data_IF_388260317305
#
_entry.id   IF_388260317305
#
_cell.length_a   1.000
_cell.length_b   1.000
_cell.length_c   1.000
_cell.angle_alpha   90.00
_cell.angle_beta   90.00
_cell.angle_gamma   90.00
#
_symmetry.space_group_name_H-M   'P 1'
#
loop_
_entity.id
_entity.type
_entity.pdbx_description
1 polymer ?
#
# COMPACT_ATOMS: atom_id res chain seq x y z
N UNK A 1 -35.02 -6.07 -7.31
CA UNK A 1 -35.14 -5.87 -8.87
C UNK A 1 -36.95 -6.02 -9.71
N UNK A 2 -37.56 -6.72 -8.65
CA UNK A 2 -38.79 -6.48 -8.44
C UNK A 2 -39.63 -5.48 -7.91
N UNK A 3 -39.18 -4.62 -7.26
CA UNK A 3 -39.76 -2.97 -6.73
C UNK A 3 -40.20 -1.80 -7.41
N UNK A 4 -41.58 -2.15 -7.29
CA UNK A 4 -42.37 -0.87 -8.89
C UNK A 4 -42.85 0.07 -7.67
N UNK A 5 -42.74 1.30 -8.19
CA UNK A 5 -43.11 2.97 -7.25
C UNK A 5 -44.18 2.72 -6.23
N UNK A 6 -45.04 1.84 -6.69
CA UNK A 6 -46.26 1.40 -6.05
C UNK A 6 -46.26 0.96 -4.80
N UNK A 7 -45.31 -0.11 -4.08
CA UNK A 7 -44.78 -0.91 -3.28
C UNK A 7 -44.03 -0.34 -2.45
N UNK A 8 -43.33 0.48 -2.92
CA UNK A 8 -41.80 1.41 -2.58
C UNK A 8 -42.40 1.75 -0.90
N UNK A 9 -43.39 2.57 -0.15
CA UNK A 9 -43.98 2.71 0.55
C UNK A 9 -44.12 1.96 1.77
N UNK A 10 -44.52 0.39 1.06
CA UNK A 10 -44.70 -0.60 1.95
C UNK A 10 -43.68 -1.37 2.32
N UNK A 11 -42.19 -1.24 1.65
CA UNK A 11 -41.21 -1.68 1.67
C UNK A 11 -40.32 -0.75 2.53
N UNK A 12 -40.65 0.29 2.35
CA UNK A 12 -39.94 1.77 3.52
C UNK A 12 -40.63 1.29 4.77
N UNK A 13 -42.12 1.14 5.10
CA UNK A 13 -43.13 0.59 6.33
C UNK A 13 -42.32 -0.40 6.77
N UNK A 14 -42.28 -1.53 5.87
CA UNK A 14 -41.37 -2.75 6.35
C UNK A 14 -40.12 -2.59 6.87
N UNK A 15 -39.25 -1.59 5.94
CA UNK A 15 -37.78 -1.48 6.59
C UNK A 15 -37.67 -0.73 8.17
N UNK A 16 -38.66 0.33 8.45
CA UNK A 16 -38.98 0.78 9.55
C UNK A 16 -39.21 0.21 10.58
N UNK A 17 -39.62 -1.31 10.70
CA UNK A 17 -40.31 -2.22 11.71
C UNK A 17 -38.93 -2.96 12.00
N UNK A 18 -37.88 -3.27 11.08
CA UNK A 18 -36.70 -3.74 11.45
C UNK A 18 -36.19 -3.23 12.91
N UNK A 19 -36.20 -4.34 13.83
CA UNK A 19 -35.29 -4.10 15.22
C UNK A 19 -33.65 -3.82 14.56
N UNK A 20 -33.53 -4.82 14.04
CA UNK A 20 -31.52 -4.47 14.27
C UNK A 20 -31.60 -3.20 13.09
N UNK A 21 -30.68 -3.02 13.77
CA UNK A 21 -30.26 -1.10 13.06
C UNK A 21 -29.62 -1.46 11.48
N UNK A 22 -28.91 -2.32 11.45
CA UNK A 22 -27.70 -3.12 10.63
C UNK A 22 -28.65 -3.54 9.67
N UNK A 23 -29.88 -4.19 10.04
CA UNK A 23 -30.54 -4.53 9.07
C UNK A 23 -31.10 -3.74 7.99
N UNK A 24 -31.72 -3.18 9.01
CA UNK A 24 -32.64 -1.87 8.85
C UNK A 24 -32.11 -0.72 7.80
N UNK A 25 -30.58 -0.49 8.23
CA UNK A 25 -29.85 0.43 7.29
C UNK A 25 -29.28 -0.61 6.04
N UNK A 26 -29.04 -1.65 5.90
CA UNK A 26 -29.05 -2.16 4.62
C UNK A 26 -30.27 -2.09 3.35
N UNK A 27 -31.62 -2.18 4.45
CA UNK A 27 -32.74 -2.22 3.62
C UNK A 27 -32.63 -0.70 3.08
N UNK A 28 -32.55 -0.03 3.77
CA UNK A 28 -32.79 1.47 3.47
C UNK A 28 -32.02 1.91 2.67
N UNK A 29 -30.54 1.38 2.81
CA UNK A 29 -29.44 1.71 1.52
C UNK A 29 -29.91 1.14 -0.04
N UNK A 30 -30.31 -0.32 0.01
CA UNK A 30 -30.61 -0.62 -0.99
C UNK A 30 -31.99 -0.32 -1.95
N UNK A 31 -33.09 0.28 -0.61
CA UNK A 31 -33.79 0.95 -1.64
C UNK A 31 -33.60 2.87 -2.37
N UNK A 32 -32.21 3.05 -1.99
CA UNK A 32 -31.66 4.31 -2.69
C UNK A 32 -31.84 4.10 -3.84
N UNK A 33 -31.33 3.40 -4.41
CA UNK A 33 -32.02 3.15 -6.34
C UNK A 33 -32.90 3.11 -6.81
N UNK A 34 -33.80 3.17 -5.94
CA UNK A 34 -35.17 3.10 -6.00
C UNK A 34 -36.51 3.62 -6.06
N UNK A 35 -35.54 4.66 -5.34
CA UNK A 35 -37.00 5.71 -4.47
C UNK A 35 -37.17 7.45 -5.89
N UNK A 36 -38.18 7.38 -5.94
CA UNK A 36 -38.99 8.74 -6.11
C UNK A 36 -39.18 9.67 -5.81
N UNK A 37 -39.04 11.13 -6.08
CA UNK A 37 -39.52 12.08 -5.09
C UNK A 37 -40.01 12.58 -3.30
N UNK A 38 -41.31 11.60 -3.96
CA UNK A 38 -42.12 11.57 -3.44
C UNK A 38 -42.04 11.21 -2.02
N UNK A 39 -40.98 9.87 -2.06
CA UNK A 39 -40.71 8.74 -0.64
C UNK A 39 -39.24 9.70 0.09
N UNK A 40 -38.56 10.16 -0.69
CA UNK A 40 -36.98 10.87 -0.20
C UNK A 40 -37.39 11.61 1.27
N UNK A 41 -38.30 11.97 1.49
CA UNK A 41 -37.89 12.90 3.28
C UNK A 41 -38.74 11.34 4.23
N UNK A 42 -39.23 10.67 3.93
CA UNK A 42 -39.60 9.81 4.37
C UNK A 42 -38.41 8.15 4.57
N UNK A 43 -37.73 8.14 3.58
CA UNK A 43 -36.26 7.32 3.78
C UNK A 43 -35.12 8.51 4.59
N UNK A 44 -34.93 9.27 3.99
CA UNK A 44 -34.05 10.25 5.11
C UNK A 44 -35.06 10.46 6.61
N UNK A 45 -36.01 10.38 7.28
CA UNK A 45 -36.36 11.03 8.20
C UNK A 45 -35.97 9.30 8.61
N UNK A 46 -36.32 8.28 8.25
CA UNK A 46 -35.86 6.99 8.89
C UNK A 46 -34.25 6.83 9.24
N UNK A 47 -33.73 7.16 8.08
CA UNK A 47 -32.14 7.15 8.38
C UNK A 47 -31.48 8.35 9.59
N UNK A 48 -32.26 9.42 9.56
CA UNK A 48 -31.64 9.87 10.44
C UNK A 48 -32.29 9.47 12.11
N UNK A 49 -33.09 8.59 12.14
CA UNK A 49 -33.71 7.96 13.60
C UNK A 49 -32.55 6.68 13.83
N UNK A 50 -32.35 6.27 13.26
CA UNK A 50 -31.26 5.21 13.48
C UNK A 50 -30.05 5.58 14.03
N UNK A 51 -29.99 4.96 15.30
CA UNK A 51 -28.41 5.67 16.52
C UNK A 51 -27.78 4.72 16.90
N UNK A 52 -27.33 3.84 16.02
CA UNK A 52 -26.24 3.65 15.37
C UNK A 52 -25.03 4.18 14.06
N UNK A 53 -24.66 5.27 14.98
CA UNK A 53 -24.10 6.49 13.62
C UNK A 53 -23.10 5.82 12.11
N UNK A 54 -23.08 4.73 12.93
CA UNK A 54 -21.90 3.93 11.70
C UNK A 54 -23.16 3.32 10.33
N UNK A 55 -24.68 2.54 11.11
CA UNK A 55 -25.69 2.39 10.26
C UNK A 55 -26.11 3.79 9.68
N UNK A 56 -26.42 5.21 10.54
CA UNK A 56 -26.71 6.27 9.65
C UNK A 56 -26.06 6.63 8.79
N UNK A 57 -24.80 6.59 8.41
CA UNK A 57 -23.65 6.96 7.49
C UNK A 57 -23.69 6.00 6.57
N UNK A 58 -23.86 4.45 6.66
CA UNK A 58 -24.09 3.79 5.38
C UNK A 58 -25.41 4.72 4.50
N UNK A 59 -26.61 4.42 5.17
CA UNK A 59 -27.92 5.15 4.62
C UNK A 59 -27.70 6.60 4.11
N UNK A 60 -27.20 7.28 4.72
CA UNK A 60 -26.52 8.64 4.25
C UNK A 60 -26.17 8.72 3.25
N UNK A 61 -25.05 7.72 2.94
CA UNK A 61 -23.82 7.70 1.43
C UNK A 61 -24.52 7.64 0.73
N UNK A 62 -25.38 6.07 0.87
CA UNK A 62 -26.02 4.89 -0.14
C UNK A 62 -27.17 6.57 -0.89
N UNK A 63 -27.97 7.14 -0.23
CA UNK A 63 -28.61 8.42 -0.42
C UNK A 63 -27.79 9.28 -1.21
N UNK A 64 -26.59 9.75 -0.56
CA UNK A 64 -26.05 10.52 -1.78
C UNK A 64 -24.81 10.24 -2.66
N UNK A 65 -24.86 8.91 -3.06
CA UNK A 65 -24.44 8.50 -4.24
C UNK A 65 -25.83 8.43 -5.16
N UNK A 66 -26.74 8.06 -5.25
CA UNK A 66 -28.38 8.14 -5.90
C UNK A 66 -28.81 9.24 -6.56
N UNK A 67 -29.16 10.05 -5.40
CA UNK A 67 -30.12 10.96 -5.42
C UNK A 67 -29.25 12.29 -5.22
N UNK A 68 -29.24 13.37 -6.19
CA UNK A 68 -28.33 14.79 -6.13
C UNK A 68 -29.68 15.48 -6.03
N UNK A 69 -30.68 15.53 -5.85
CA UNK A 69 -31.87 16.72 -5.65
C UNK A 69 -31.64 16.74 -3.92
N UNK A 70 -31.34 15.63 -3.09
CA UNK A 70 -31.37 15.58 -1.71
C UNK A 70 -30.20 16.31 -0.95
N UNK A 71 -29.10 16.13 -1.99
CA UNK A 71 -27.97 16.42 -1.03
C UNK A 71 -27.57 17.53 0.20
N UNK A 72 -27.98 18.27 0.04
CA UNK A 72 -28.44 19.39 0.84
C UNK A 72 -28.87 19.10 2.11
N UNK A 73 -30.21 18.13 2.61
CA UNK A 73 -30.30 17.45 3.14
C UNK A 73 -30.12 16.13 3.94
N UNK A 74 -28.88 15.16 2.77
CA UNK A 74 -28.19 15.09 3.59
C UNK A 74 -26.73 15.42 4.09
N UNK A 75 -26.42 16.55 3.47
CA UNK A 75 -25.03 16.88 4.41
C UNK A 75 -25.74 17.55 6.33
N UNK A 76 -27.14 17.90 6.00
CA UNK A 76 -27.31 18.31 7.41
C UNK A 76 -27.87 17.64 7.67
N UNK A 77 -28.09 16.07 7.24
CA UNK A 77 -28.18 15.37 8.15
C UNK A 77 -26.28 14.63 8.63
N UNK A 78 -25.53 14.78 7.57
CA UNK A 78 -24.43 14.33 8.16
C UNK A 78 -23.87 15.10 9.40
N UNK A 79 -24.32 16.72 9.07
CA UNK A 79 -23.37 17.40 10.63
C UNK A 79 -24.12 17.04 11.72
N UNK A 80 -25.09 16.14 11.58
CA UNK A 80 -25.41 15.71 13.60
C UNK A 80 -25.15 14.47 13.36
N UNK A 81 -24.05 13.96 12.56
CA UNK A 81 -23.22 12.94 13.26
C UNK A 81 -22.04 13.58 14.11
N UNK A 82 -22.00 12.46 15.03
CA UNK A 82 -21.32 13.02 16.20
C UNK A 82 -19.34 12.53 16.37
N UNK A 83 -19.66 11.45 15.53
CA UNK A 83 -18.33 10.33 15.40
C UNK A 83 -18.09 11.43 13.35
N UNK A 84 -16.34 12.19 14.29
CA UNK A 84 -16.09 12.84 13.01
C UNK A 84 -15.81 11.66 11.77
N UNK A 85 -15.55 10.48 12.31
CA UNK A 85 -15.01 9.31 11.33
C UNK A 85 -16.14 8.93 10.35
N UNK A 86 -17.82 8.91 11.01
CA UNK A 86 -18.60 8.34 10.20
C UNK A 86 -19.07 9.63 9.49
N UNK A 87 -19.35 10.96 10.02
CA UNK A 87 -19.20 11.99 9.52
C UNK A 87 -18.58 12.50 8.24
N UNK A 88 -16.78 12.13 8.30
CA UNK A 88 -16.37 12.05 6.85
C UNK A 88 -16.63 10.88 6.27
N UNK A 89 -17.17 9.80 6.47
CA UNK A 89 -17.39 9.08 5.66
C UNK A 89 -18.68 9.57 4.55
N UNK A 90 -19.44 10.04 5.49
CA UNK A 90 -20.89 10.40 4.44
C UNK A 90 -20.56 12.20 3.39
N UNK A 91 -19.37 12.73 4.14
CA UNK A 91 -19.13 14.10 3.40
C UNK A 91 -18.32 13.53 2.40
N UNK A 92 -17.81 12.49 2.23
CA UNK A 92 -16.54 11.76 1.20
C UNK A 92 -17.58 11.72 0.04
N UNK A 93 -18.75 10.64 0.67
CA UNK A 93 -19.40 10.24 -0.39
C UNK A 93 -20.23 11.15 -1.22
N UNK A 94 -20.57 12.26 -0.35
CA UNK A 94 -20.95 13.69 -0.97
C UNK A 94 -20.00 14.40 -1.95
N UNK A 95 -18.93 14.34 -1.26
CA UNK A 95 -17.93 15.06 -2.36
C UNK A 95 -18.19 14.16 -3.74
N UNK A 96 -18.23 12.53 -4.17
CA UNK A 96 -17.82 12.30 -5.54
C UNK A 96 -19.22 12.49 -6.80
N UNK A 97 -20.32 12.92 -6.16
CA UNK A 97 -21.37 13.52 -6.74
C UNK A 97 -21.75 15.23 -6.54
N UNK A 98 -20.82 15.49 -6.08
CA UNK A 98 -21.26 17.25 -6.43
C UNK A 98 -21.65 18.01 -6.90
N UNK A 99 -22.73 19.01 -6.81
CA UNK A 99 -22.87 19.92 -7.72
C UNK A 99 -22.02 21.08 -7.13
N UNK A 100 -21.77 22.32 -7.92
CA UNK A 100 -21.22 23.71 -7.83
C UNK A 100 -21.57 24.26 -6.87
N UNK A 101 -23.09 23.78 -6.70
CA UNK A 101 -23.97 24.66 -5.46
C UNK A 101 -23.38 24.04 -3.81
N UNK A 102 -23.73 22.99 -4.03
CA UNK A 102 -23.05 22.93 -2.55
C UNK A 102 -22.08 22.16 -2.19
N UNK A 103 -21.01 22.44 -3.11
CA UNK A 103 -19.50 22.24 -2.69
C UNK A 103 -18.88 23.03 -1.55
N UNK A 104 -18.98 24.66 -1.74
CA UNK A 104 -18.87 25.59 -0.21
C UNK A 104 -19.20 25.20 0.85
N UNK A 105 -20.61 24.74 0.90
CA UNK A 105 -21.35 23.82 2.43
C UNK A 105 -20.42 22.60 2.92
N UNK A 106 -19.90 21.54 1.79
CA UNK A 106 -19.43 20.30 2.30
C UNK A 106 -17.75 20.87 2.50
N UNK A 107 -17.31 21.97 2.13
CA UNK A 107 -16.06 22.34 2.12
C UNK A 107 -16.12 22.87 3.72
N UNK A 108 -17.15 24.18 4.12
CA UNK A 108 -17.44 24.59 5.15
C UNK A 108 -17.55 23.01 6.39
N UNK A 109 -18.20 22.05 6.03
CA UNK A 109 -18.39 20.97 7.10
C UNK A 109 -17.33 20.17 7.22
N UNK A 110 -16.25 20.40 6.45
CA UNK A 110 -14.62 19.73 6.22
C UNK A 110 -14.25 20.52 7.68
N UNK A 111 -14.01 21.80 6.92
CA UNK A 111 -13.37 22.78 8.02
C UNK A 111 -13.24 22.22 9.12
N UNK A 112 -14.86 21.97 9.85
CA UNK A 112 -15.19 22.34 11.00
C UNK A 112 -14.85 20.71 11.73
N UNK A 113 -14.14 19.71 10.76
CA UNK A 113 -13.85 18.19 11.97
C UNK A 113 -12.64 18.95 12.22
N UNK A 114 -12.34 18.63 13.58
CA UNK A 114 -11.37 18.69 14.93
C UNK A 114 -10.34 17.73 14.34
N UNK A 115 -10.59 16.34 13.99
CA UNK A 115 -9.29 15.52 13.13
C UNK A 115 -9.10 15.36 12.02
N UNK A 116 -7.94 15.64 12.41
CA UNK A 116 -6.94 16.30 10.34
C UNK A 116 -7.11 14.67 9.39
N UNK A 117 -6.75 13.62 10.41
CA UNK A 117 -6.98 12.26 9.17
C UNK A 117 -8.85 12.67 8.46
N UNK A 118 -9.78 12.67 9.40
CA UNK A 118 -10.70 13.10 8.90
C UNK A 118 -11.25 13.95 8.12
N UNK A 119 -10.77 15.17 8.21
CA UNK A 119 -10.44 16.50 7.77
C UNK A 119 -9.44 16.09 5.70
N UNK A 120 -8.73 15.42 6.13
CA UNK A 120 -8.22 14.57 4.80
C UNK A 120 -8.51 13.87 4.05
N UNK A 121 -9.20 12.95 4.59
CA UNK A 121 -10.06 11.96 4.00
C UNK A 121 -11.24 12.85 2.88
N UNK A 122 -11.56 13.96 3.59
CA UNK A 122 -12.76 14.79 3.21
C UNK A 122 -12.20 16.08 1.81
N UNK A 123 -11.05 16.41 2.44
CA UNK A 123 -10.63 17.40 1.47
C UNK A 123 -9.38 16.21 0.01
N UNK A 124 -9.25 15.44 0.41
CA UNK A 124 -8.94 14.37 -0.59
C UNK A 124 -9.69 14.11 -1.81
N UNK A 125 -11.04 13.31 -1.03
CA UNK A 125 -12.09 13.39 -2.17
C UNK A 125 -12.77 14.53 -2.66
N UNK A 126 -12.64 15.55 -2.21
CA UNK A 126 -12.60 17.03 -2.54
C UNK A 126 -11.40 17.37 -4.07
N UNK A 127 -10.84 17.24 -3.89
CA UNK A 127 -9.45 16.71 -4.47
C UNK A 127 -9.86 16.39 -6.09
N UNK A 128 -10.24 15.04 -6.26
CA UNK A 128 -10.61 14.89 -7.48
C UNK A 128 -11.98 14.62 -8.27
N UNK A 129 -12.99 16.19 -7.47
CA UNK A 129 -14.01 16.97 -8.46
C UNK A 129 -13.32 18.60 -8.59
N UNK A 130 -12.32 18.96 -8.11
CA UNK A 130 -12.17 20.46 -8.02
C UNK A 130 -12.99 21.21 -9.11
N UNK A 131 -13.53 21.99 -9.41
CA UNK A 131 -13.83 23.37 -10.47
C UNK A 131 -12.73 24.36 -10.16
N UNK A 132 -12.40 24.98 -11.16
CA UNK A 132 -11.52 26.34 -11.01
C UNK A 132 -11.85 27.17 -9.56
N UNK A 133 -13.13 27.18 -9.55
CA UNK A 133 -13.83 27.92 -7.98
C UNK A 133 -13.47 28.16 -7.11
N UNK A 134 -13.34 26.85 -6.42
CA UNK A 134 -12.99 26.16 -5.02
C UNK A 134 -11.83 26.12 -4.48
N UNK A 135 -11.26 25.51 -5.72
CA UNK A 135 -9.70 25.20 -5.99
C UNK A 135 -8.69 26.12 -4.80
N UNK A 136 -8.83 27.37 -5.02
CA UNK A 136 -8.45 28.55 -3.78
C UNK A 136 -8.44 27.87 -2.30
N UNK A 137 -9.78 27.59 -2.41
CA UNK A 137 -10.27 27.45 -0.94
C UNK A 137 -9.88 26.32 -0.34
N UNK A 138 -9.64 24.95 -1.14
CA UNK A 138 -9.57 23.72 -0.67
C UNK A 138 -7.47 23.79 -0.73
N UNK A 139 -6.77 24.32 -1.18
CA UNK A 139 -5.71 24.37 -1.22
C UNK A 139 -5.43 24.88 0.09
N UNK A 140 -6.14 26.42 0.24
CA UNK A 140 -6.18 26.99 1.68
C UNK A 140 -6.86 26.45 2.72
N UNK A 141 -7.72 25.34 2.70
CA UNK A 141 -7.60 24.25 3.63
C UNK A 141 -6.96 23.41 3.92
N UNK A 142 -5.96 23.00 2.80
CA UNK A 142 -4.74 21.70 2.83
C UNK A 142 -3.65 22.05 3.76
N UNK A 143 -3.32 23.71 3.05
CA UNK A 143 -2.22 24.30 4.32
C UNK A 143 -2.60 24.53 5.59
N UNK A 144 -3.96 24.45 6.00
CA UNK A 144 -4.44 24.71 7.63
C UNK A 144 -3.90 23.68 8.30
N UNK A 145 -3.46 22.50 7.44
CA UNK A 145 -3.69 21.40 8.36
C UNK A 145 -2.61 21.05 8.94
N UNK A 146 -2.26 21.02 9.85
CA UNK A 146 -1.07 20.85 11.13
C UNK A 146 -0.10 19.39 10.65
N UNK A 147 -0.92 17.96 11.33
CA UNK A 147 -0.50 16.76 10.99
C UNK A 147 0.54 16.99 9.31
N UNK A 148 1.50 17.01 9.41
CA UNK A 148 2.71 17.49 8.01
C UNK A 148 2.23 16.21 7.12
N UNK A 149 1.53 14.62 7.70
CA UNK A 149 1.89 13.71 6.31
C UNK A 149 0.28 14.08 6.37
N UNK A 150 -1.01 14.14 7.03
CA UNK A 150 -2.27 14.48 6.34
C UNK A 150 -2.26 15.91 5.33
N UNK A 151 -1.22 17.01 5.55
CA UNK A 151 -1.08 17.94 4.90
C UNK A 151 -0.55 17.49 3.16
N UNK A 152 0.47 16.65 3.76
CA UNK A 152 1.38 16.41 2.25
C UNK A 152 0.25 15.00 1.13
N UNK A 153 -0.66 14.44 2.34
CA UNK A 153 -1.65 13.03 1.31
C UNK A 153 -2.83 14.49 0.60
N UNK A 154 -3.33 15.40 1.22
CA UNK A 154 -4.37 16.32 0.49
C UNK A 154 -3.75 17.09 -0.23
N UNK A 155 -2.46 17.80 -0.42
CA UNK A 155 -1.30 18.57 -1.36
C UNK A 155 -1.13 17.34 -2.30
N UNK A 156 -0.53 16.44 -2.55
CA UNK A 156 -0.31 15.48 -3.26
C UNK A 156 -1.71 15.14 -4.43
N UNK A 157 -3.07 14.95 -3.41
CA UNK A 157 -4.21 14.56 -3.80
C UNK A 157 -4.67 15.44 -4.86
N UNK A 158 -4.53 16.62 -4.84
CA UNK A 158 -4.62 18.04 -5.59
C UNK A 158 -3.45 18.22 -6.54
N UNK A 159 -2.55 17.67 -6.65
CA UNK A 159 -1.22 18.10 -7.09
C UNK A 159 -1.49 17.05 -8.52
N UNK A 160 -2.45 16.53 -8.49
CA UNK A 160 -2.51 15.04 -9.22
C UNK A 160 -3.72 15.82 -10.52
N UNK A 161 -4.15 16.71 -10.12
CA UNK A 161 -5.35 17.93 -11.36
C UNK A 161 -4.49 19.20 -11.33
N UNK A 162 -3.29 19.36 -10.50
CA UNK A 162 -2.76 20.71 -10.60
C UNK A 162 -1.37 20.26 -10.07
N UNK A 163 -0.43 20.18 -11.42
CA UNK A 163 0.66 19.49 -11.32
C UNK A 163 1.85 21.25 -11.23
N UNK A 164 0.65 22.20 -10.86
CA UNK A 164 2.31 23.20 -10.63
C UNK A 164 2.46 23.10 -8.83
N UNK A 165 1.33 22.80 -8.76
CA UNK A 165 1.40 22.38 -6.86
C UNK A 165 2.56 21.47 -6.62
N UNK A 166 2.67 20.49 -7.69
CA UNK A 166 3.41 19.19 -7.01
C UNK A 166 4.97 19.55 -6.39
N UNK A 167 5.87 20.53 -6.47
CA UNK A 167 6.64 21.15 -5.70
C UNK A 167 6.16 21.20 -4.23
N UNK A 168 5.00 22.22 -4.14
CA UNK A 168 4.84 22.38 -2.90
C UNK A 168 4.13 20.37 -1.80
N UNK A 169 3.59 19.68 -2.71
CA UNK A 169 3.27 18.66 -2.06
C UNK A 169 4.77 18.01 -1.89
N UNK A 170 5.59 18.14 -2.47
CA UNK A 170 6.85 17.47 -2.57
C UNK A 170 7.59 18.03 -1.24
N UNK A 171 7.53 19.47 -1.32
CA UNK A 171 8.23 19.98 0.06
C UNK A 171 7.58 19.77 1.28
N UNK A 172 5.95 19.43 1.20
CA UNK A 172 5.45 19.71 2.82
C UNK A 172 5.80 17.83 3.04
N UNK A 173 5.91 16.68 1.83
CA UNK A 173 6.38 15.27 1.74
C UNK A 173 7.93 15.58 2.99
N UNK A 174 8.10 16.09 2.76
CA UNK A 174 9.71 16.33 2.87
C UNK A 174 10.12 16.74 4.51
N UNK A 175 8.97 17.88 4.76
CA UNK A 175 8.76 18.22 6.17
C UNK A 175 7.59 17.17 7.20
N UNK A 176 7.81 15.79 6.68
CA UNK A 176 6.71 14.70 7.93
C UNK A 176 8.41 14.28 8.66
N UNK A 177 8.18 14.57 9.71
CA UNK A 177 8.88 14.30 10.99
C UNK A 177 9.12 13.29 10.92
N UNK A 178 8.20 12.00 11.09
CA UNK A 178 8.27 10.48 10.94
C UNK A 178 8.83 9.74 10.15
N UNK A 179 10.35 9.29 9.48
CA UNK A 179 10.82 8.96 8.61
C UNK A 179 9.76 8.05 8.05
N UNK A 180 9.37 7.10 8.42
CA UNK A 180 8.60 5.72 8.11
C UNK A 180 7.26 6.42 7.50
N UNK A 181 6.42 7.68 7.67
CA UNK A 181 5.51 7.68 7.02
C UNK A 181 6.12 9.27 5.78
N UNK A 182 7.44 9.76 5.63
CA UNK A 182 7.88 10.69 4.88
C UNK A 182 8.53 9.77 3.40
N UNK A 183 9.13 8.50 3.67
CA UNK A 183 9.53 7.23 3.04
C UNK A 183 8.45 6.53 2.66
N UNK A 184 7.54 5.78 2.90
CA UNK A 184 6.08 5.51 2.53
C UNK A 184 5.83 6.41 1.45
N UNK A 185 5.58 8.19 2.34
CA UNK A 185 4.71 8.77 0.99
C UNK A 185 5.20 9.17 -0.57
N UNK A 186 6.70 9.09 -0.06
CA UNK A 186 7.74 9.33 -1.69
C UNK A 186 7.98 7.68 -2.16
N UNK A 187 7.67 6.66 -1.64
CA UNK A 187 7.50 5.69 -2.31
C UNK A 187 6.16 5.34 -3.53
N UNK A 188 5.15 5.91 -2.10
CA UNK A 188 3.57 6.07 -3.52
C UNK A 188 4.19 6.76 -4.55
N UNK A 189 4.31 8.40 -4.15
CA UNK A 189 4.37 9.25 -4.99
C UNK A 189 5.08 8.91 -6.32
N UNK A 190 6.40 7.91 -6.20
CA UNK A 190 7.52 7.40 -6.94
C UNK A 190 6.70 6.35 -7.90
N UNK A 191 5.63 6.16 -7.32
CA UNK A 191 4.88 5.29 -8.68
C UNK A 191 3.96 5.84 -10.20
N UNK A 192 3.70 6.94 -9.50
CA UNK A 192 3.24 7.91 -10.33
C UNK A 192 4.27 8.97 -11.00
N UNK A 193 5.41 9.29 -10.58
CA UNK A 193 6.35 9.92 -10.97
C UNK A 193 7.60 9.18 -10.57
N UNK A 194 8.25 8.54 -11.77
CA UNK A 194 9.54 7.95 -11.58
C UNK A 194 10.78 8.52 -11.09
N UNK A 195 10.68 9.34 -11.59
CA UNK A 195 11.95 10.62 -11.00
C UNK A 195 12.20 10.82 -9.83
N UNK A 196 10.88 10.77 -8.28
CA UNK A 196 11.21 10.58 -7.30
C UNK A 196 11.63 9.20 -6.79
N UNK A 197 12.28 8.54 -7.22
CA UNK A 197 13.09 6.89 -6.93
C UNK A 197 14.19 7.50 -6.22
N UNK A 198 14.71 7.86 -6.87
CA UNK A 198 16.28 8.59 -5.70
C UNK A 198 16.27 8.95 -4.45
N UNK A 199 15.02 9.67 -4.76
CA UNK A 199 14.31 10.60 -3.62
C UNK A 199 14.02 9.67 -2.24
N UNK A 200 12.87 8.67 -2.78
CA UNK A 200 11.95 7.99 -1.97
C UNK A 200 12.99 6.70 -1.33
N UNK A 201 14.17 6.91 -2.12
CA UNK A 201 15.22 5.12 -1.57
C UNK A 201 16.20 5.92 -0.82
N UNK A 202 16.79 7.55 -0.65
CA UNK A 202 17.57 8.29 -0.06
C UNK A 202 16.19 8.16 1.36
N UNK A 203 15.13 8.66 1.60
CA UNK A 203 14.31 8.49 2.89
C UNK A 203 13.88 7.18 3.20
N UNK A 204 14.10 6.02 2.56
CA UNK A 204 14.05 4.44 3.04
C UNK A 204 14.93 4.44 3.92
N UNK A 205 16.77 4.97 3.07
CA UNK A 205 17.69 4.80 4.04
C UNK A 205 18.13 5.11 5.37
N UNK A 206 17.06 6.40 5.73
CA UNK A 206 17.20 6.93 7.18
C UNK A 206 16.41 6.51 7.97
N UNK A 207 15.16 5.92 7.77
CA UNK A 207 14.26 5.43 8.45
C UNK A 207 14.88 4.01 9.48
N UNK A 208 15.04 4.92 10.82
CA UNK A 208 15.43 4.15 11.86
C UNK A 208 15.58 2.61 12.42
N UNK A 209 13.77 2.57 12.27
CA UNK A 209 13.24 1.24 12.19
C UNK A 209 13.69 -0.08 11.34
N UNK A 210 14.53 -0.58 11.70
CA UNK A 210 14.79 -1.97 10.60
C UNK A 210 13.70 -2.48 9.61
N UNK A 211 12.46 -2.91 10.77
CA UNK A 211 11.15 -3.46 10.35
C UNK A 211 10.59 -2.76 9.09
N UNK A 212 10.26 -1.23 9.57
CA UNK A 212 9.50 0.21 8.50
C UNK A 212 11.05 0.30 6.94
N UNK A 213 11.94 0.38 7.52
CA UNK A 213 13.12 0.41 6.47
C UNK A 213 12.86 -0.54 5.39
N UNK A 214 12.86 -1.86 5.84
CA UNK A 214 12.56 -3.45 5.14
C UNK A 214 11.62 -3.35 4.23
N UNK A 215 10.23 -2.78 5.28
CA UNK A 215 9.36 -2.35 4.37
C UNK A 215 8.85 -1.82 3.22
N UNK A 216 9.81 -1.10 3.50
CA UNK A 216 10.10 0.39 2.19
C UNK A 216 10.77 -0.23 1.08
N UNK A 217 12.05 -0.73 1.64
CA UNK A 217 12.78 -1.17 0.69
C UNK A 217 12.28 -2.14 -0.36
N UNK A 218 11.46 -3.33 0.02
CA UNK A 218 11.02 -3.73 -0.46
C UNK A 218 10.14 -3.34 -1.37
N UNK A 219 9.05 -2.75 -1.20
CA UNK A 219 8.07 -2.11 -2.14
C UNK A 219 8.61 -1.15 -3.01
N UNK A 220 9.62 -0.43 -3.08
CA UNK A 220 10.61 -0.02 -4.16
C UNK A 220 11.32 -0.72 -5.10
N UNK A 221 11.43 -2.03 -5.12
CA UNK A 221 12.34 -2.99 -5.93
C UNK A 221 11.98 -3.47 -6.76
N UNK A 222 10.72 -2.81 -6.88
CA UNK A 222 10.12 -3.39 -8.01
C UNK A 222 10.07 -2.33 -9.34
N UNK A 223 10.24 -1.10 -9.27
CA UNK A 223 10.52 -0.24 -9.70
C UNK A 223 11.58 0.48 -10.05
N UNK A 224 12.72 0.04 -9.45
CA UNK A 224 13.69 0.91 -9.02
C UNK A 224 14.61 0.19 -10.35
N UNK A 225 15.33 0.93 -11.04
CA UNK A 225 16.95 1.17 -12.09
C UNK A 225 17.32 -0.05 -11.59
N UNK A 226 18.42 -0.47 -12.51
CA UNK A 226 20.04 -1.36 -11.82
C UNK A 226 20.58 -0.60 -11.26
N UNK A 227 20.57 1.10 -11.32
CA UNK A 227 21.89 1.48 -10.75
C UNK A 227 21.19 1.74 -9.32
N UNK A 228 19.81 2.12 -8.71
CA UNK A 228 18.84 1.97 -7.67
C UNK A 228 18.81 0.92 -6.87
N UNK A 229 18.78 -0.48 -7.72
CA UNK A 229 19.15 -1.79 -7.03
C UNK A 229 20.43 -1.77 -6.16
N UNK A 230 21.51 -1.54 -7.06
CA UNK A 230 22.58 -1.65 -6.48
C UNK A 230 22.96 -0.73 -5.10
N UNK A 231 22.18 0.83 -5.24
CA UNK A 231 22.15 1.22 -3.86
C UNK A 231 21.04 0.84 -2.89
N UNK A 232 20.60 0.22 -3.50
CA UNK A 232 19.10 -0.87 -1.98
C UNK A 232 20.18 -1.83 -1.55
N UNK A 233 21.11 -2.63 -2.81
CA UNK A 233 22.15 -3.72 -2.17
C UNK A 233 22.79 -3.56 -1.22
N UNK A 234 23.51 -2.18 -1.56
CA UNK A 234 24.22 -1.33 -0.61
C UNK A 234 23.59 -1.25 0.82
N UNK A 235 22.57 -0.58 0.69
CA UNK A 235 21.55 -0.31 2.18
C UNK A 235 21.04 -2.04 2.79
N UNK A 236 20.82 -2.36 2.20
CA UNK A 236 20.48 -3.82 2.82
C UNK A 236 21.38 -4.11 3.62
N UNK A 237 23.39 -4.23 3.26
CA UNK A 237 24.17 -4.37 4.13
C UNK A 237 24.03 -3.87 5.29
N UNK A 238 23.73 -2.68 5.69
CA UNK A 238 23.55 -1.69 6.68
C UNK A 238 22.14 -1.93 7.71
N UNK A 239 21.74 -3.34 7.05
CA UNK A 239 20.43 -3.48 8.01
C UNK A 239 21.20 -4.79 9.16
N UNK A 240 21.33 -4.13 10.12
CA UNK A 240 21.94 -5.75 11.29
C UNK A 240 21.18 -7.12 11.66
N UNK A 241 19.70 -6.92 11.62
CA UNK A 241 18.87 -7.53 11.76
C UNK A 241 18.97 -8.37 10.45
N UNK A 242 19.46 -9.85 10.82
CA UNK A 242 19.46 -11.12 10.06
C UNK A 242 18.57 -11.42 8.82
N UNK A 243 17.53 -11.50 9.35
CA UNK A 243 16.07 -12.02 9.11
C UNK A 243 15.98 -10.70 8.23
N UNK A 244 15.49 -9.32 8.42
CA UNK A 244 15.14 -8.19 7.62
C UNK A 244 16.18 -7.63 6.54
N UNK A 245 17.25 -8.18 6.82
CA UNK A 245 18.31 -8.05 5.67
C UNK A 245 17.91 -9.39 4.48
N UNK A 246 17.84 -10.62 4.78
CA UNK A 246 17.75 -11.61 3.92
C UNK A 246 15.95 -11.04 3.35
N UNK A 247 15.12 -10.54 3.91
CA UNK A 247 14.09 -10.43 3.33
C UNK A 247 13.99 -9.64 2.18
N UNK A 248 15.04 -8.56 2.18
CA UNK A 248 16.05 -7.60 1.16
C UNK A 248 16.40 -7.82 0.28
N UNK A 249 17.20 -9.35 0.70
CA UNK A 249 17.88 -9.53 -0.36
C UNK A 249 17.35 -11.12 -1.69
N UNK A 250 16.08 -11.31 -0.68
CA UNK A 250 15.31 -11.84 -1.44
C UNK A 250 14.43 -11.30 -2.73
N UNK A 251 14.02 -10.74 -2.37
CA UNK A 251 13.09 -9.15 -2.97
C UNK A 251 14.37 -8.81 -4.24
N UNK A 252 15.06 -8.46 -3.79
CA UNK A 252 16.30 -8.23 -4.94
C UNK A 252 16.32 -9.55 -5.49
N UNK A 253 16.55 -10.33 -5.30
CA UNK A 253 17.01 -11.33 -6.09
C UNK A 253 15.89 -11.63 -7.70
N UNK A 254 14.53 -11.28 -7.40
CA UNK A 254 13.54 -11.49 -8.49
C UNK A 254 14.04 -10.37 -9.66
N UNK A 255 14.35 -9.39 -8.93
CA UNK A 255 14.67 -8.20 -10.23
C UNK A 255 16.10 -7.94 -10.42
N UNK A 256 16.89 -8.97 -9.85
CA UNK A 256 18.94 -8.97 -10.44
C UNK A 256 18.73 -9.15 -11.48
N UNK A 257 19.51 -7.81 -12.20
CA UNK A 257 20.03 -8.02 -13.86
C UNK A 257 21.30 -8.98 -13.67
N UNK A 258 21.76 -9.76 -14.84
CA UNK A 258 23.19 -10.58 -14.36
C UNK A 258 23.85 -10.19 -14.16
N UNK A 259 24.42 -8.99 -14.14
CA UNK A 259 25.61 -7.88 -13.57
C UNK A 259 25.65 -8.11 -12.18
N UNK A 260 24.59 -7.66 -11.17
CA UNK A 260 24.58 -7.94 -9.81
C UNK A 260 24.03 -9.02 -9.40
N UNK A 261 23.87 -10.01 -9.68
CA UNK A 261 23.90 -11.20 -9.10
C UNK A 261 25.16 -11.81 -8.55
N UNK A 262 26.49 -11.32 -8.79
CA UNK A 262 27.55 -11.71 -8.43
C UNK A 262 28.09 -10.77 -6.76
N UNK A 263 27.70 -9.91 -7.10
CA UNK A 263 27.99 -8.80 -5.51
C UNK A 263 26.71 -9.57 -4.72
N UNK A 264 25.27 -9.77 -5.15
CA UNK A 264 24.23 -10.41 -4.47
C UNK A 264 24.54 -11.57 -3.72
N UNK A 265 24.85 -12.38 -4.88
CA UNK A 265 25.74 -13.57 -4.25
C UNK A 265 26.57 -13.71 -3.08
N UNK A 266 27.43 -12.34 -3.51
CA UNK A 266 28.62 -12.38 -2.02
C UNK A 266 27.59 -12.06 -0.81
N UNK A 267 26.79 -11.22 -0.69
CA UNK A 267 26.16 -10.72 0.78
C UNK A 267 25.33 -11.60 1.25
N UNK A 268 24.77 -12.51 0.42
CA UNK A 268 23.83 -13.64 0.78
C UNK A 268 25.09 -14.79 1.14
N UNK A 269 26.66 -14.76 1.07
CA UNK A 269 27.45 -15.97 1.28
C UNK A 269 27.78 -15.59 2.98
N UNK A 270 27.94 -14.09 3.46
CA UNK A 270 27.88 -13.56 4.23
C UNK A 270 27.10 -13.88 5.68
N UNK A 271 26.04 -14.33 5.15
CA UNK A 271 24.47 -14.49 6.17
C UNK A 271 25.02 -15.29 7.26
N UNK A 272 25.14 -15.08 8.45
CA UNK A 272 25.65 -15.82 9.30
C UNK A 272 24.64 -17.11 9.37
N UNK A 273 23.07 -16.59 9.84
CA UNK A 273 22.01 -18.03 9.70
C UNK A 273 21.80 -18.47 9.03
N UNK A 274 21.55 -19.95 9.38
CA UNK A 274 21.43 -20.91 8.53
C UNK A 274 19.91 -20.84 7.32
N UNK A 275 19.05 -20.45 7.93
CA UNK A 275 17.62 -20.37 7.65
C UNK A 275 17.38 -19.23 6.42
N UNK A 276 18.24 -18.39 6.93
CA UNK A 276 18.17 -17.07 6.42
C UNK A 276 18.74 -17.03 5.14
N UNK A 277 20.16 -17.73 5.30
CA UNK A 277 21.20 -17.77 4.25
C UNK A 277 20.73 -18.40 3.19
N UNK A 278 20.01 -19.67 3.62
CA UNK A 278 19.34 -20.60 2.72
C UNK A 278 18.19 -20.33 1.95
N UNK A 279 17.39 -19.47 2.44
CA UNK A 279 16.38 -18.67 2.05
C UNK A 279 16.84 -17.74 0.65
N UNK A 280 17.83 -16.90 1.17
CA UNK A 280 18.12 -16.24 0.16
C UNK A 280 19.34 -16.73 -1.40
N UNK A 281 20.10 -17.86 -0.85
CA UNK A 281 20.48 -18.81 -1.75
C UNK A 281 19.09 -19.33 -2.73
N UNK A 282 18.33 -19.97 -2.22
CA UNK A 282 17.17 -20.53 -2.89
C UNK A 282 16.97 -19.60 -4.28
N UNK A 283 16.13 -18.35 -3.41
CA UNK A 283 15.85 -17.21 -4.40
C UNK A 283 16.86 -17.20 -5.43
N UNK A 284 18.01 -16.92 -5.33
CA UNK A 284 18.87 -16.24 -5.88
C UNK A 284 19.30 -17.90 -7.47
N UNK A 285 18.95 -19.21 -6.58
CA UNK A 285 19.75 -20.43 -7.81
C UNK A 285 18.56 -20.17 -8.82
N UNK A 286 17.48 -19.78 -9.01
CA UNK A 286 17.06 -19.20 -10.46
C UNK A 286 17.44 -18.51 -11.45
N UNK A 287 17.81 -17.55 -10.26
CA UNK A 287 18.45 -16.86 -11.62
C UNK A 287 20.06 -17.13 -12.05
N UNK A 288 20.43 -17.25 -11.23
CA UNK A 288 22.11 -17.90 -11.11
C UNK A 288 21.65 -18.99 -12.37
N UNK A 289 20.84 -19.83 -12.48
CA UNK A 289 20.80 -20.98 -13.38
C UNK A 289 20.88 -20.24 -14.81
N UNK A 290 20.45 -19.29 -15.13
CA UNK A 290 19.50 -18.74 -16.11
C UNK A 290 21.08 -17.93 -16.90
N UNK A 291 22.16 -18.15 -16.25
CA UNK A 291 23.75 -17.02 -16.60
C UNK A 291 24.54 -18.37 -17.67
N UNK A 292 25.37 -17.57 -18.41
CA UNK A 292 26.27 -18.32 -19.74
C UNK A 292 26.90 -19.31 -18.40
N UNK A 293 26.76 -20.39 -19.06
CA UNK A 293 27.38 -21.52 -18.35
C UNK A 293 29.12 -21.44 -18.04
N UNK A 294 29.71 -20.90 -18.82
CA UNK A 294 31.36 -20.26 -17.73
C UNK A 294 31.57 -19.47 -16.66
N UNK A 295 30.68 -18.36 -16.80
CA UNK A 295 30.65 -17.51 -15.77
C UNK A 295 29.89 -17.85 -14.58
N UNK A 296 28.69 -18.77 -14.52
CA UNK A 296 28.35 -19.69 -13.51
C UNK A 296 29.21 -20.90 -13.03
N UNK A 297 30.00 -20.76 -13.55
CA UNK A 297 30.85 -22.24 -13.70
C UNK A 297 32.04 -21.13 -12.52
N UNK A 298 32.53 -20.36 -12.91
CA UNK A 298 32.98 -19.44 -12.18
C UNK A 298 33.13 -19.34 -10.17
N UNK A 299 31.60 -18.85 -10.77
CA UNK A 299 30.52 -18.15 -9.53
C UNK A 299 30.25 -19.42 -8.55
N UNK A 300 30.39 -20.61 -8.83
CA UNK A 300 30.50 -22.06 -8.29
C UNK A 300 31.25 -22.38 -8.02
N UNK A 301 32.56 -22.37 -8.37
CA UNK A 301 33.62 -22.62 -7.77
C UNK A 301 33.86 -21.96 -6.38
N UNK A 302 33.74 -20.12 -7.22
CA UNK A 302 34.31 -19.38 -5.21
C UNK A 302 32.91 -19.26 -4.02
N UNK A 303 31.91 -19.88 -4.74
CA UNK A 303 30.69 -20.34 -3.55
C UNK A 303 30.54 -21.25 -2.79
N UNK A 304 31.30 -22.56 -3.34
CA UNK A 304 31.08 -24.16 -2.57
C UNK A 304 32.59 -23.57 -2.11
N UNK A 305 33.40 -23.33 -2.36
CA UNK A 305 34.77 -23.10 -1.55
C UNK A 305 34.46 -22.10 -0.45
N UNK A 306 33.61 -21.14 -0.57
CA UNK A 306 32.99 -20.34 0.93
C UNK A 306 32.57 -20.89 1.76
N UNK A 307 31.70 -21.94 1.00
CA UNK A 307 30.56 -22.62 2.09
C UNK A 307 30.83 -23.81 2.57
N UNK A 308 31.63 -24.24 1.62
CA UNK A 308 32.60 -25.17 2.96
C UNK A 308 33.61 -25.04 4.03
N UNK A 309 33.92 -23.46 4.24
CA UNK A 309 34.47 -23.09 5.51
C UNK A 309 33.07 -23.82 6.25
N UNK A 310 32.36 -23.97 6.56
CA UNK A 310 30.71 -23.60 7.31
C UNK A 310 31.22 -25.31 8.05
N UNK A 311 30.05 -25.44 9.08
CA UNK A 311 29.28 -26.60 9.49
C UNK A 311 29.33 -27.42 8.34
N UNK A 312 29.43 -29.28 8.90
CA UNK A 312 28.58 -30.03 7.86
C UNK A 312 27.27 -29.76 7.75
N UNK A 313 26.09 -29.59 8.47
CA UNK A 313 24.69 -29.41 7.91
C UNK A 313 24.65 -28.24 7.30
N UNK A 314 25.46 -26.53 7.79
CA UNK A 314 25.42 -25.83 6.87
C UNK A 314 25.61 -25.88 5.45
N UNK A 315 26.72 -26.50 5.14
CA UNK A 315 26.87 -26.55 3.97
C UNK A 315 26.40 -27.27 3.22
N UNK A 316 25.43 -28.22 3.62
CA UNK A 316 24.37 -29.47 3.29
C UNK A 316 22.80 -29.05 2.80
N UNK A 317 22.98 -28.07 3.67
CA UNK A 317 21.82 -26.96 3.77
C UNK A 317 21.44 -25.87 2.92
N UNK A 318 23.06 -25.71 2.37
CA UNK A 318 23.58 -24.54 1.14
C UNK A 318 23.26 -25.08 -0.17
N UNK A 319 23.97 -26.41 -0.40
CA UNK A 319 24.19 -27.03 -1.44
C UNK A 319 22.64 -27.27 -1.88
N UNK A 320 22.07 -27.79 -0.95
CA UNK A 320 20.71 -28.10 -1.39
C UNK A 320 19.81 -26.85 -1.97
N UNK A 321 19.75 -25.56 -1.51
CA UNK A 321 19.36 -24.32 -1.95
C UNK A 321 19.94 -24.39 -3.29
N UNK A 322 20.85 -24.41 -3.26
CA UNK A 322 21.58 -24.10 -5.02
C UNK A 322 21.48 -25.22 -5.86
N UNK A 323 20.57 -26.62 -5.76
CA UNK A 323 20.10 -27.82 -6.49
C UNK A 323 20.46 -26.98 -7.58
N UNK A 324 19.18 -25.76 -8.12
CA UNK A 324 18.80 -25.78 -9.44
C UNK A 324 20.02 -24.81 -10.57
N UNK A 325 21.16 -24.84 -9.71
CA UNK A 325 23.01 -24.22 -9.99
C UNK A 325 23.64 -25.06 -10.80
N UNK A 326 23.21 -26.40 -9.35
CA UNK A 326 23.83 -27.98 -10.39
C UNK A 326 23.47 -28.51 -11.12
N UNK A 327 21.93 -28.30 -11.45
CA UNK A 327 21.40 -29.07 -12.41
C UNK A 327 21.63 -27.87 -13.86
N UNK A 328 21.85 -26.86 -13.31
CA UNK A 328 22.26 -25.72 -14.99
C UNK A 328 23.54 -26.07 -15.02
N UNK A 329 24.55 -26.64 -14.52
CA UNK A 329 25.99 -26.59 -14.97
C UNK A 329 26.10 -28.11 -15.26
N UNK A 330 25.68 -29.26 -14.90
CA UNK A 330 25.74 -30.62 -15.63
C UNK A 330 24.48 -31.36 -15.74
N UNK A 331 23.32 -30.72 -15.37
CA UNK A 331 22.40 -31.84 -15.61
C UNK A 331 21.41 -32.37 -14.17
N UNK A 332 20.78 -33.67 -14.23
CA UNK A 332 20.63 -34.61 -13.27
C UNK A 332 21.50 -35.59 -12.88
N UNK A 333 22.94 -35.63 -14.19
CA UNK A 333 23.94 -36.55 -13.67
C UNK A 333 24.74 -35.62 -12.57
N UNK A 334 24.80 -34.31 -13.12
CA UNK A 334 25.63 -33.55 -11.50
C UNK A 334 25.36 -33.73 -10.18
N UNK A 335 23.43 -33.42 -9.92
CA UNK A 335 22.63 -33.57 -8.81
C UNK A 335 23.29 -34.76 -8.63
N UNK A 336 22.91 -36.02 -9.15
CA UNK A 336 23.35 -37.35 -8.71
C UNK A 336 24.60 -37.43 -8.48
N UNK A 337 26.03 -37.28 -8.55
CA UNK A 337 26.93 -37.22 -8.90
C UNK A 337 27.67 -36.52 -7.03
N UNK A 338 26.98 -34.77 -7.21
CA UNK A 338 26.75 -34.26 -5.94
C UNK A 338 26.44 -35.06 -4.51
N UNK A 339 25.35 -35.89 -4.97
CA UNK A 339 24.70 -36.69 -3.98
C UNK A 339 25.30 -38.09 -3.37
N UNK A 340 25.82 -38.33 -3.99
CA UNK A 340 27.09 -40.18 -4.16
C UNK A 340 28.26 -39.56 -3.21
N UNK A 341 28.78 -37.78 -4.04
CA UNK A 341 29.85 -37.54 -3.23
C UNK A 341 29.66 -37.16 -2.09
N UNK A 342 28.63 -36.59 -1.04
CA UNK A 342 28.38 -36.17 -0.11
C UNK A 342 27.98 -37.41 0.91
N UNK A 343 27.57 -38.61 0.27
CA UNK A 343 27.62 -39.57 0.89
C UNK A 343 28.36 -40.37 1.50
N UNK A 344 29.71 -40.50 0.08
CA UNK A 344 30.96 -41.35 0.28
C UNK A 344 31.73 -40.90 1.30
N UNK A 345 31.97 -39.16 1.33
CA UNK A 345 32.68 -38.45 2.60
C UNK A 345 31.89 -38.38 4.01
N UNK A 346 30.64 -38.69 3.67
CA UNK A 346 29.84 -39.19 4.91
C UNK A 346 29.92 -40.28 5.50
N UNK A 347 31.07 -41.69 4.83
CA UNK A 347 31.09 -42.27 5.29
C UNK A 347 32.71 -43.02 5.67
N UNK A 348 33.51 -42.03 5.77
CA UNK A 348 35.18 -41.61 5.63
C UNK A 348 34.86 -41.37 7.37
N UNK A 349 33.84 -40.73 7.93
CA UNK A 349 33.80 -40.16 9.09
C UNK A 349 32.98 -40.90 10.21
N UNK A 350 33.35 -41.90 10.18
CA UNK A 350 32.23 -43.27 11.06
C UNK A 350 33.14 -43.34 12.24
#
# INVERSE_FOLDING_TARGET
>A
DKLTPEILPEALAAARQIQSEWFRAQVLSALADKLTPEILPEVLAAARQIQFEWCRAQVLSALAEKLPEILPEVLTAARQIQSEWFRAQVLSALADKLTPEILPEVLAAARQIQFERERTQILSALADKLTPEILPEVLAAARQIQFEWCRAQVLSALAEKLPEILPEALAAARQIQYEEYRAQFLSVSAEKSPKLLPEALAAARQIQSERERTSVLCALIDKLTPELLLETLVASRQIQSKEYRAQVLVALAEKLTPELLPETLAVARQIQSEGYRVKVLSALAKRLSQMPKNQLFSLWQSTIHTLSLRTRPNLLSDITALTPVIFALGGEEAIKNTAIAVQDVSRWWR
#
